data_IF_475090872452
#
_entry.id   IF_475090872452
#
_cell.length_a   1.000
_cell.length_b   1.000
_cell.length_c   1.000
_cell.angle_alpha   90.00
_cell.angle_beta   90.00
_cell.angle_gamma   90.00
#
_symmetry.space_group_name_H-M   'P 1'
#
loop_
_entity.id
_entity.type
_entity.pdbx_description
1 polymer ?
#
# COMPACT_ATOMS: atom_id res chain seq x y z
N UNK A 1 10.23 -24.14 -4.62
CA UNK A 1 10.01 -22.74 -4.08
C UNK A 1 8.90 -22.40 -4.92
N UNK A 2 7.91 -21.65 -5.35
CA UNK A 2 7.33 -20.92 -5.54
C UNK A 2 7.93 -20.03 -6.09
N UNK A 3 8.19 -19.60 -7.43
CA UNK A 3 8.90 -18.36 -7.81
C UNK A 3 7.67 -17.13 -7.67
N UNK A 4 8.28 -16.41 -6.71
CA UNK A 4 7.04 -15.25 -6.17
C UNK A 4 7.36 -14.27 -7.35
N UNK A 5 6.02 -14.11 -8.51
CA UNK A 5 5.98 -13.37 -9.80
C UNK A 5 5.03 -11.77 -9.04
N UNK A 6 5.56 -11.39 -9.64
CA UNK A 6 4.46 -9.60 -9.55
C UNK A 6 2.86 -9.48 -9.03
N UNK A 7 2.40 -10.54 -9.64
CA UNK A 7 0.78 -11.04 -9.89
C UNK A 7 0.85 -11.59 -8.13
N UNK A 8 1.65 -12.69 -7.90
CA UNK A 8 1.58 -13.19 -6.50
C UNK A 8 2.05 -11.55 -5.48
N UNK A 9 3.15 -10.94 -5.79
CA UNK A 9 3.22 -10.10 -4.90
C UNK A 9 1.48 -8.75 -5.17
N UNK A 10 1.27 -8.11 -5.85
CA UNK A 10 0.16 -7.72 -5.76
C UNK A 10 -0.98 -8.06 -5.09
N UNK A 11 -0.78 -9.57 -5.29
CA UNK A 11 -2.33 -10.03 -4.43
C UNK A 11 -2.10 -10.10 -2.68
N UNK A 12 -0.93 -10.68 -2.63
CA UNK A 12 -0.28 -10.94 -1.24
C UNK A 12 -0.33 -9.07 -0.65
N UNK A 13 -0.02 -7.66 -1.21
CA UNK A 13 -0.57 -6.78 -0.96
C UNK A 13 -1.83 -6.22 -0.67
N UNK A 14 -2.80 -6.67 -1.64
CA UNK A 14 -3.86 -6.84 -1.66
C UNK A 14 -4.93 -7.70 -0.11
N UNK A 15 -4.12 -8.69 0.24
CA UNK A 15 -4.19 -9.44 1.56
C UNK A 15 -3.99 -9.01 2.69
N UNK A 16 -2.70 -7.99 2.72
CA UNK A 16 -2.36 -7.33 3.65
C UNK A 16 -3.66 -6.12 3.97
N UNK A 17 -3.59 -5.34 2.70
CA UNK A 17 -4.82 -4.33 2.98
C UNK A 17 -6.01 -4.76 3.71
N UNK A 18 -6.39 -5.39 3.35
CA UNK A 18 -7.77 -5.81 3.46
C UNK A 18 -7.90 -6.47 4.68
N UNK A 19 -6.57 -6.99 6.10
CA UNK A 19 -6.44 -6.87 6.97
C UNK A 19 -6.68 -6.06 7.66
N UNK A 20 -5.57 -5.40 7.32
CA UNK A 20 -5.55 -3.69 7.94
C UNK A 20 -7.20 -2.77 8.17
N UNK A 21 -7.89 -2.89 6.67
CA UNK A 21 -8.73 -1.98 7.08
C UNK A 21 -9.58 -3.41 7.68
N UNK A 22 -9.86 -4.77 7.70
CA UNK A 22 -10.65 -4.92 8.74
C UNK A 22 -10.46 -4.73 10.29
N UNK A 23 -8.63 -4.68 10.43
CA UNK A 23 -8.89 -4.17 11.83
C UNK A 23 -8.64 -2.67 12.44
N UNK A 24 -8.58 -2.24 11.43
CA UNK A 24 -9.01 -0.49 11.23
C UNK A 24 -10.60 -0.49 11.87
N UNK A 25 -11.54 -1.44 10.97
CA UNK A 25 -12.78 -1.53 11.18
C UNK A 25 -13.74 -1.82 12.79
N UNK A 26 -12.63 -2.98 13.29
CA UNK A 26 -12.64 -3.31 14.60
C UNK A 26 -13.19 -1.87 15.19
N UNK A 27 -12.69 -0.71 15.07
CA UNK A 27 -12.48 -0.12 16.49
C UNK A 27 -11.71 0.12 17.52
N UNK A 28 -10.78 -1.15 17.49
CA UNK A 28 -10.08 -1.32 18.75
C UNK A 28 -8.61 -0.55 18.98
N UNK A 29 -8.31 -0.42 20.50
CA UNK A 29 -6.84 0.10 20.58
C UNK A 29 -6.98 1.44 20.91
N UNK A 30 -6.18 2.25 21.52
CA UNK A 30 -6.20 3.90 21.62
C UNK A 30 -6.18 4.49 20.02
N UNK A 31 -6.48 5.96 20.39
CA UNK A 31 -6.46 6.72 19.32
C UNK A 31 -4.93 6.74 18.93
N UNK A 32 -3.80 6.49 19.27
CA UNK A 32 -2.46 6.21 18.98
C UNK A 32 -2.29 5.07 18.55
N UNK A 33 -2.99 3.98 18.90
CA UNK A 33 -2.90 2.32 18.29
C UNK A 33 -3.89 2.81 17.00
N UNK A 34 -4.36 3.28 16.71
CA UNK A 34 -5.60 3.10 15.76
C UNK A 34 -5.09 4.22 14.56
N UNK A 35 -3.83 5.74 15.03
CA UNK A 35 -3.32 6.02 13.42
C UNK A 35 -2.06 5.24 13.35
N UNK A 36 -0.92 4.32 14.27
CA UNK A 36 0.11 3.98 13.57
C UNK A 36 -0.77 2.47 12.61
N UNK A 37 -1.51 1.85 12.99
CA UNK A 37 -2.03 0.75 12.12
C UNK A 37 -2.87 1.72 10.75
N UNK A 38 -3.50 3.06 10.92
CA UNK A 38 -3.82 3.81 9.62
C UNK A 38 -2.31 4.40 9.22
N UNK A 39 -1.05 4.51 9.56
CA UNK A 39 0.03 4.61 8.57
C UNK A 39 0.82 3.62 8.40
N UNK A 40 0.55 2.62 9.08
CA UNK A 40 0.85 1.31 8.13
C UNK A 40 0.21 0.60 7.17
N UNK A 41 -1.38 1.17 6.61
CA UNK A 41 -2.51 1.06 5.42
C UNK A 41 -1.78 1.78 4.97
N UNK A 42 -1.49 3.15 4.91
CA UNK A 42 -1.09 3.88 3.94
C UNK A 42 -0.02 3.70 3.55
N UNK A 43 1.81 3.31 4.51
CA UNK A 43 2.58 2.48 4.05
C UNK A 43 2.58 1.99 2.79
N UNK A 44 1.22 0.72 3.56
CA UNK A 44 1.60 -0.44 2.23
C UNK A 44 0.67 -0.08 1.16
N UNK A 45 -0.18 1.01 0.97
CA UNK A 45 -1.20 1.25 -0.13
C UNK A 45 -0.19 1.97 -1.50
N UNK A 46 1.18 2.74 -0.23
CA UNK A 46 2.07 3.89 -1.46
C UNK A 46 2.30 2.81 -2.00
N UNK A 47 3.56 1.49 -1.31
CA UNK A 47 4.21 0.52 -2.21
C UNK A 47 3.72 0.24 -3.29
N UNK A 48 2.18 -0.63 -2.73
CA UNK A 48 1.04 -1.25 -3.75
C UNK A 48 0.74 -0.35 -5.37
N UNK A 49 1.06 1.40 -4.79
CA UNK A 49 -0.20 1.85 -5.66
C UNK A 49 1.13 1.86 -6.77
N UNK A 50 2.79 2.66 -6.93
CA UNK A 50 3.76 2.61 -7.26
C UNK A 50 4.16 1.54 -8.40
N UNK A 51 4.24 0.12 -7.55
CA UNK A 51 4.15 -1.02 -8.38
C UNK A 51 3.20 -1.30 -9.45
N UNK A 52 1.73 -1.04 -9.28
CA UNK A 52 0.86 -0.68 -10.25
C UNK A 52 0.94 0.14 -11.55
N UNK A 53 1.43 1.34 -11.03
CA UNK A 53 1.50 2.17 -11.82
C UNK A 53 2.64 1.99 -12.95
N UNK A 54 3.75 2.10 -12.59
CA UNK A 54 5.07 1.13 -13.06
C UNK A 54 4.70 -0.08 -14.23
N UNK A 55 3.62 -0.93 -14.38
CA UNK A 55 3.42 -1.91 -14.98
C UNK A 55 1.84 -1.78 -15.66
N UNK A 56 1.12 -1.26 -14.79
CA UNK A 56 -0.48 -1.19 -15.52
C UNK A 56 -0.33 0.39 -16.38
N UNK A 57 -0.28 0.54 -17.57
CA UNK A 57 -0.34 1.57 -18.37
C UNK A 57 -1.45 1.74 -18.96
N UNK A 58 -2.41 3.40 -18.36
CA UNK A 58 -3.47 3.16 -18.76
C UNK A 58 -4.12 4.29 -17.86
N UNK A 59 -5.50 4.26 -18.39
CA UNK A 59 -6.02 5.75 -17.27
C UNK A 59 -7.12 4.35 -16.53
N UNK A 60 -7.04 3.47 -16.46
CA UNK A 60 -7.72 2.83 -15.17
C UNK A 60 -7.19 2.75 -14.13
N UNK A 61 -5.16 2.78 -13.83
CA UNK A 61 -4.66 2.76 -12.77
C UNK A 61 -4.36 4.15 -12.61
N UNK A 62 -4.61 5.36 -13.29
CA UNK A 62 -4.36 6.50 -12.59
C UNK A 62 -5.81 7.28 -12.04
N UNK A 63 -6.99 7.01 -12.80
CA UNK A 63 -8.05 7.40 -12.01
C UNK A 63 -8.79 6.50 -10.53
N UNK A 64 -8.46 5.63 -10.51
CA UNK A 64 -8.57 4.60 -8.95
C UNK A 64 -7.74 5.04 -8.17
N UNK A 65 -6.37 5.45 -8.16
CA UNK A 65 -5.28 6.14 -7.16
C UNK A 65 -5.81 7.76 -7.22
N UNK A 66 -6.08 8.19 -7.68
CA UNK A 66 -6.37 9.64 -7.16
C UNK A 66 -7.03 10.40 -6.43
N UNK A 67 -8.25 9.05 -5.77
CA UNK A 67 -9.05 8.99 -4.82
C UNK A 67 -8.36 8.65 -3.52
N UNK A 68 -7.78 7.81 -3.79
CA UNK A 68 -6.71 7.21 -2.40
C UNK A 68 -5.64 8.07 -1.70
N UNK A 69 -5.28 8.98 -3.16
CA UNK A 69 -4.37 10.14 -2.93
C UNK A 69 -4.26 11.42 -2.23
N UNK A 70 -5.47 11.76 -2.44
CA UNK A 70 -6.00 12.86 -1.37
C UNK A 70 -6.59 12.45 -0.46
N UNK A 71 -6.58 11.02 -0.11
CA UNK A 71 -7.16 10.64 1.12
C UNK A 71 -6.18 10.24 2.05
N UNK A 72 -5.17 9.86 1.40
CA UNK A 72 -3.81 9.54 2.30
C UNK A 72 -2.98 10.88 3.03
N UNK A 73 -2.52 11.64 1.95
CA UNK A 73 -2.12 12.92 1.86
C UNK A 73 -2.97 13.80 3.48
N UNK A 74 -4.37 13.44 3.46
CA UNK A 74 -5.13 14.38 4.33
C UNK A 74 -5.29 13.61 5.53
N UNK A 75 -4.95 12.42 5.89
CA UNK A 75 -4.84 11.18 6.91
C UNK A 75 -3.42 11.70 7.18
N UNK A 76 -2.42 11.47 6.57
CA UNK A 76 -0.98 11.75 6.76
C UNK A 76 -1.23 12.87 8.31
N UNK A 77 -1.43 14.12 7.83
CA UNK A 77 -1.26 15.41 8.49
C UNK A 77 -2.59 15.50 9.09
N UNK A 78 -3.60 14.43 9.51
CA UNK A 78 -4.47 13.84 10.75
C UNK A 78 -4.27 13.63 12.20
N UNK A 79 -4.45 13.86 12.79
CA UNK A 79 -3.66 13.57 14.43
C UNK A 79 -4.67 12.71 14.92
N UNK A 80 -4.57 11.36 15.73
CA UNK A 80 -5.38 10.61 16.39
C UNK A 80 -6.95 11.29 16.85
N UNK A 81 -6.90 11.92 17.44
CA UNK A 81 -7.99 12.59 18.70
C UNK A 81 -8.28 13.72 17.39
N UNK A 82 -8.16 13.92 16.62
CA UNK A 82 -8.90 15.03 15.48
C UNK A 82 -10.08 14.45 14.72
N UNK A 83 -11.43 15.42 14.92
CA UNK A 83 -12.91 14.35 14.54
C UNK A 83 -12.85 14.46 13.01
N UNK A 84 -12.22 14.96 12.23
CA UNK A 84 -11.73 14.67 10.77
C UNK A 84 -10.82 12.89 10.31
N UNK A 85 -10.24 12.79 11.42
CA UNK A 85 -9.24 11.49 11.41
C UNK A 85 -10.08 9.87 10.93
N UNK A 86 -11.25 10.05 11.97
CA UNK A 86 -12.37 8.73 11.40
C UNK A 86 -12.43 8.64 10.15
N UNK A 87 -13.29 10.13 10.02
CA UNK A 87 -13.95 10.56 8.53
C UNK A 87 -13.19 10.13 7.23
N UNK A 88 -12.28 10.22 7.62
CA UNK A 88 -10.89 10.46 6.78
C UNK A 88 -10.47 8.96 6.09
N UNK A 89 -10.26 8.39 7.37
CA UNK A 89 -9.74 6.68 7.57
C UNK A 89 -11.17 5.85 7.09
N UNK A 90 -12.60 6.21 7.07
CA UNK A 90 -13.57 5.36 6.80
C UNK A 90 -13.97 5.52 5.58
N UNK A 91 -13.60 6.64 4.88
CA UNK A 91 -13.25 7.12 3.61
C UNK A 91 -12.17 5.95 2.70
N UNK A 92 -10.97 5.94 3.28
CA UNK A 92 -9.45 5.54 2.60
C UNK A 92 -10.11 4.05 2.74
N UNK A 93 -10.76 3.20 3.89
CA UNK A 93 -10.67 1.97 3.85
C UNK A 93 -11.79 1.79 2.94
N UNK A 94 -13.04 2.44 2.50
CA UNK A 94 -13.82 2.29 1.17
C UNK A 94 -13.39 2.33 -0.14
N UNK A 95 -11.78 2.97 -0.50
CA UNK A 95 -11.24 3.27 -1.49
C UNK A 95 -10.31 1.96 -1.64
N UNK A 96 -9.66 1.73 -0.61
CA UNK A 96 -8.78 0.10 -0.79
C UNK A 96 -9.31 -0.64 -0.87
N UNK A 97 -10.82 -1.05 -0.65
CA UNK A 97 -11.49 -2.34 -0.91
C UNK A 97 -12.54 -2.04 -2.08
N UNK A 98 -12.45 -0.98 -2.66
CA UNK A 98 -13.26 -1.37 -3.95
C UNK A 98 -11.91 -1.28 -4.96
N UNK A 99 -10.55 -0.68 -4.68
CA UNK A 99 -9.64 -0.79 -5.32
C UNK A 99 -9.02 -2.38 -5.30
N UNK A 100 -9.07 -2.94 -4.50
CA UNK A 100 -8.62 -4.08 -4.44
C UNK A 100 -9.41 -5.30 -5.30
N UNK A 101 -11.23 -4.91 -4.82
CA UNK A 101 -12.04 -5.73 -5.79
C UNK A 101 -11.75 -6.09 -7.31
N UNK A 102 -12.16 -4.34 -7.52
CA UNK A 102 -12.07 -4.09 -8.95
C UNK A 102 -10.51 -5.07 -9.57
N UNK A 103 -9.49 -4.46 -8.97
CA UNK A 103 -7.86 -5.30 -9.94
C UNK A 103 -7.69 -6.99 -9.70
N UNK A 104 -8.72 -7.21 -8.66
CA UNK A 104 -8.85 -8.97 -8.52
C UNK A 104 -9.95 -9.70 -9.73
N UNK A 105 -10.89 -8.85 -9.77
CA UNK A 105 -11.66 -8.93 -11.15
C UNK A 105 -11.24 -8.84 -12.54
N UNK A 106 -9.89 -8.15 -12.81
CA UNK A 106 -9.29 -8.18 -13.84
C UNK A 106 -7.93 -7.66 -14.33
N UNK A 107 -7.54 -7.03 -13.00
CA UNK A 107 -6.46 -6.28 -12.98
C UNK A 107 -5.47 -7.27 -13.29
N UNK A 108 -5.31 -8.35 -12.19
CA UNK A 108 -4.28 -9.30 -12.01
C UNK A 108 -4.49 -10.33 -13.44
N UNK A 109 -5.31 -10.71 -13.74
CA UNK A 109 -5.97 -11.79 -15.23
C UNK A 109 -5.45 -10.83 -16.07
N UNK A 110 -5.68 -9.38 -16.38
CA UNK A 110 -4.75 -8.71 -17.83
C UNK A 110 -3.34 -8.86 -17.81
N UNK A 111 -2.60 -8.57 -16.40
CA UNK A 111 -1.20 -8.84 -16.32
C UNK A 111 -0.66 -10.45 -16.75
N UNK A 112 -1.27 -11.62 -16.13
CA UNK A 112 -1.01 -12.82 -16.80
C UNK A 112 -1.34 -12.89 -17.94
N UNK A 113 -2.34 -12.54 -18.99
CA UNK A 113 -2.26 -12.30 -19.87
C UNK A 113 -1.74 -11.94 -21.10
N UNK A 114 -1.27 -9.99 -20.28
CA UNK A 114 -0.31 -9.77 -21.15
C UNK A 114 1.30 -10.06 -20.88
N UNK A 115 1.68 -10.80 -20.05
CA UNK A 115 2.95 -10.92 -19.94
C UNK A 115 3.45 -12.35 -19.76
N UNK A 116 4.98 -12.99 -20.36
CA UNK A 116 5.27 -13.92 -19.84
C UNK A 116 5.29 -14.58 -18.52
N UNK A 117 6.08 -15.73 -18.07
CA UNK A 117 6.35 -16.04 -16.67
C UNK A 117 7.33 -15.78 -16.66
N UNK A 118 8.48 -15.14 -17.35
CA UNK A 118 9.94 -14.58 -17.29
C UNK A 118 9.76 -13.38 -16.78
N UNK A 119 8.83 -12.69 -17.61
CA UNK A 119 8.66 -11.26 -17.52
C UNK A 119 8.00 -10.87 -16.25
N UNK A 120 6.89 -11.48 -15.91
CA UNK A 120 6.64 -11.73 -14.30
C UNK A 120 7.63 -11.31 -12.99
N UNK A 121 8.12 -12.61 -13.21
CA UNK A 121 9.08 -12.57 -12.15
C UNK A 121 10.21 -11.90 -12.27
N UNK A 122 10.76 -11.20 -13.30
CA UNK A 122 11.51 -9.80 -13.76
C UNK A 122 10.95 -8.76 -13.20
N UNK A 123 9.57 -8.86 -13.08
CA UNK A 123 8.61 -7.24 -12.51
C UNK A 123 9.10 -7.46 -11.04
N UNK A 124 8.52 -8.45 -11.00
CA UNK A 124 8.23 -9.20 -9.35
C UNK A 124 9.63 -9.01 -8.09
N UNK A 125 11.23 -9.17 -8.50
CA UNK A 125 11.93 -8.76 -8.77
C UNK A 125 12.46 -7.46 -8.34
N UNK A 126 12.47 -6.65 -9.33
CA UNK A 126 12.32 -5.28 -9.25
C UNK A 126 11.57 -4.72 -8.09
N UNK A 127 10.24 -4.83 -8.28
CA UNK A 127 9.18 -4.66 -6.96
C UNK A 127 9.80 -4.97 -5.51
N UNK A 128 10.11 -6.36 -5.48
CA UNK A 128 10.85 -6.68 -4.00
C UNK A 128 12.05 -5.82 -3.67
N UNK A 129 12.98 -5.40 -4.63
CA UNK A 129 14.34 -4.75 -4.88
C UNK A 129 13.73 -3.05 -4.15
N UNK A 130 12.94 -2.31 -4.92
CA UNK A 130 12.07 -1.75 -4.61
C UNK A 130 11.67 -1.37 -3.25
N UNK A 131 11.00 -2.43 -2.70
CA UNK A 131 10.58 -2.32 -1.17
C UNK A 131 11.63 -2.42 -0.06
N UNK A 132 12.68 -2.90 -0.73
CA UNK A 132 13.69 -3.25 0.43
C UNK A 132 14.80 -2.08 0.44
N UNK A 133 14.36 -1.11 -0.85
CA UNK A 133 14.99 0.60 -0.63
C UNK A 133 14.20 1.35 0.41
N UNK A 134 12.54 0.85 0.52
CA UNK A 134 11.38 1.87 0.75
C UNK A 134 11.75 1.82 2.30
N UNK A 135 11.36 3.07 2.98
CA UNK A 135 11.40 2.97 4.49
C UNK A 135 10.08 1.99 5.23
N UNK A 136 10.26 0.95 5.86
CA UNK A 136 9.41 0.60 6.68
C UNK A 136 8.60 1.34 8.40
N UNK A 137 7.54 1.30 7.93
CA UNK A 137 6.57 1.90 8.76
C UNK A 137 6.76 0.78 10.30
N UNK A 138 7.31 1.32 11.40
CA UNK A 138 7.11 0.51 12.38
C UNK A 138 5.69 0.13 13.41
N UNK A 139 5.42 -1.17 12.94
CA UNK A 139 3.81 -1.74 13.32
C UNK A 139 4.33 -3.20 13.85
N UNK A 140 3.99 -3.33 15.10
CA UNK A 140 4.21 -4.11 15.70
C UNK A 140 3.36 -5.62 15.08
N UNK A 141 2.22 -5.59 14.43
CA UNK A 141 1.77 -6.62 13.71
C UNK A 141 2.54 -7.10 12.39
N UNK A 142 3.38 -6.45 12.31
CA UNK A 142 4.45 -6.70 10.94
C UNK A 142 5.82 -7.19 11.51
N UNK A 143 5.91 -8.33 11.14
CA UNK A 143 7.40 -9.03 11.64
C UNK A 143 8.64 -8.66 10.11
N UNK A 144 8.08 -7.65 9.63
CA UNK A 144 8.60 -7.65 8.30
C UNK A 144 9.82 -6.61 8.23
N UNK A 145 10.50 -6.89 9.15
CA UNK A 145 11.80 -5.93 9.58
C UNK A 145 12.87 -6.08 8.75
N UNK A 146 13.44 -5.33 7.65
CA UNK A 146 14.71 -5.12 7.36
C UNK A 146 15.66 -4.66 8.54
N UNK A 147 16.85 -5.81 8.48
CA UNK A 147 17.60 -5.40 9.65
C UNK A 147 18.03 -4.11 9.29
N UNK A 148 18.18 -3.17 10.66
CA UNK A 148 18.77 -1.66 10.37
C UNK A 148 17.62 -0.89 10.15
N UNK A 149 16.33 -0.91 10.19
CA UNK A 149 15.37 -0.08 9.88
C UNK A 149 14.83 0.35 11.27
N UNK A 150 15.42 1.91 11.30
CA UNK A 150 15.06 2.97 12.88
C UNK A 150 13.80 3.91 12.32
N UNK A 151 13.57 4.15 10.85
CA UNK A 151 13.02 5.15 10.44
C UNK A 151 11.40 5.00 11.06
N UNK A 152 11.13 5.65 11.94
CA UNK A 152 9.84 6.12 12.61
C UNK A 152 9.29 7.50 11.23
N UNK A 153 8.70 6.65 10.45
CA UNK A 153 7.97 7.11 9.22
C UNK A 153 6.29 7.76 9.95
N UNK A 154 6.03 8.60 10.31
CA UNK A 154 5.01 9.17 10.68
C UNK A 154 4.80 10.31 10.64
N UNK A 155 4.09 10.87 9.97
CA UNK A 155 3.60 12.75 9.66
C UNK A 155 3.58 12.96 8.43
N UNK A 156 3.63 14.16 8.00
CA UNK A 156 2.98 14.63 6.78
C UNK A 156 4.36 14.46 5.84
N UNK A 157 3.90 14.28 4.58
CA UNK A 157 5.21 13.70 3.41
C UNK A 157 5.81 12.21 3.36
N UNK A 158 5.25 11.50 4.32
CA UNK A 158 5.85 9.91 4.41
C UNK A 158 5.85 9.48 3.40
N UNK A 159 4.77 9.69 2.52
CA UNK A 159 3.73 8.88 1.90
C UNK A 159 4.50 8.92 0.21
N UNK A 160 4.97 10.33 0.44
CA UNK A 160 5.89 10.46 -1.07
C UNK A 160 6.96 10.37 -0.54
N UNK A 161 7.71 9.86 0.58
CA UNK A 161 9.05 9.58 1.09
C UNK A 161 9.00 8.26 0.28
N UNK A 162 8.24 7.29 1.05
CA UNK A 162 8.18 5.85 0.31
C UNK A 162 8.09 6.15 -1.03
N UNK A 163 7.37 6.42 -2.09
CA UNK A 163 7.49 6.67 -3.34
C UNK A 163 8.25 6.85 -3.77
N UNK A 164 9.31 8.01 -3.29
CA UNK A 164 10.37 7.94 -4.42
C UNK A 164 11.68 7.03 -4.23
N UNK A 165 11.39 6.52 -2.75
CA UNK A 165 12.61 5.41 -2.51
C UNK A 165 12.00 3.99 -3.17
N UNK A 166 10.77 3.69 -3.30
CA UNK A 166 10.52 2.65 -4.62
C UNK A 166 10.75 3.08 -6.07
N UNK A 167 10.32 4.54 -6.51
CA UNK A 167 10.65 4.57 -7.46
C UNK A 167 11.35 5.75 -7.59
N UNK A 168 12.62 5.76 -7.40
CA UNK A 168 13.88 7.45 -7.76
C UNK A 168 13.58 8.21 -9.11
N UNK A 169 12.72 7.82 -10.05
CA UNK A 169 13.12 7.74 -11.62
C UNK A 169 13.91 7.50 -12.57
#
# INVERSE_FOLDING_TARGET
>A
MRSTDLTDLLVEDHRILDRLCTELDLGQGSPENRKDLADHLLATLARHTVAEQRHLPGAAGSKQLAEADDLMRRLEGAGPQEPRFERLLSALIRAVRRHTREDERGVVDSLRAAHSADELRELGEQVVKARRAAPTSPHPATSDRPPGSQVLMSGPGFVDEIRSAVDPG
#
